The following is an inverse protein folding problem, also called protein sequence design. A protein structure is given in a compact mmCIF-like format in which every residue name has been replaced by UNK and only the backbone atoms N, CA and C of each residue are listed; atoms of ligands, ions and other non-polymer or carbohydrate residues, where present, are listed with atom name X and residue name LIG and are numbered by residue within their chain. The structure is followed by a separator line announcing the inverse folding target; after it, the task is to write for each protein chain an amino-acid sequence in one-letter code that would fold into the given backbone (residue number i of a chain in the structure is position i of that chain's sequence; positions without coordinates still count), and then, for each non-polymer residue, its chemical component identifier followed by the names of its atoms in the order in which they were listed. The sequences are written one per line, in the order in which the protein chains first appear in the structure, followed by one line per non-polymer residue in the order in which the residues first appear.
data_IF_873447542640
#
_entry.id   IF_873447542640
#
_cell.length_a   1.000
_cell.length_b   1.000
_cell.length_c   1.000
_cell.angle_alpha   90.00
_cell.angle_beta   90.00
_cell.angle_gamma   90.00
#
_symmetry.space_group_name_H-M   'P 1'
#
loop_
_entity.id
_entity.type
_entity.pdbx_description
1 polymer ?
#
# COMPACT_ATOMS: atom_id res chain seq x y z
N UNK A 1 38.28 20.41 13.45
CA UNK A 1 36.61 20.08 13.78
C UNK A 1 36.00 19.54 12.20
N UNK A 2 35.71 18.17 12.55
CA UNK A 2 34.98 16.90 11.78
C UNK A 2 33.22 17.77 11.64
N UNK A 3 33.27 18.59 10.68
CA UNK A 3 31.53 18.98 10.90
C UNK A 3 30.71 17.07 10.49
N UNK A 4 30.31 16.76 11.35
CA UNK A 4 29.52 15.17 11.26
C UNK A 4 28.00 16.20 11.00
N UNK A 5 28.05 16.11 9.96
CA UNK A 5 26.63 16.25 9.06
C UNK A 5 25.64 15.18 9.91
N UNK A 6 25.09 14.79 10.38
CA UNK A 6 23.84 13.84 10.90
C UNK A 6 22.86 14.22 9.83
N UNK A 7 22.90 13.50 9.01
CA UNK A 7 21.77 13.22 7.88
C UNK A 7 20.45 12.64 8.82
N UNK A 8 19.67 13.78 8.89
CA UNK A 8 18.08 13.00 9.61
C UNK A 8 17.54 12.35 8.85
N UNK A 9 17.58 11.35 8.58
CA UNK A 9 16.58 10.45 8.06
C UNK A 9 15.57 10.84 7.77
N UNK A 10 15.12 11.23 6.44
CA UNK A 10 13.64 11.95 6.05
C UNK A 10 12.93 10.58 5.94
N UNK A 11 11.58 11.10 6.40
CA UNK A 11 11.09 9.82 5.95
C UNK A 11 10.08 10.19 4.69
N UNK A 12 10.03 8.69 4.30
CA UNK A 12 10.08 7.96 3.00
C UNK A 12 9.25 6.92 2.44
N UNK A 13 8.30 6.80 1.51
CA UNK A 13 7.65 5.93 1.11
C UNK A 13 7.99 5.58 -0.42
N UNK A 14 8.11 4.31 -0.62
CA UNK A 14 8.38 4.09 -1.77
C UNK A 14 7.83 2.67 -2.33
N UNK A 15 7.94 2.76 -3.84
CA UNK A 15 7.16 1.12 -3.71
C UNK A 15 8.38 0.33 -4.17
N UNK A 16 8.19 -1.07 -4.10
CA UNK A 16 9.37 -1.89 -4.67
C UNK A 16 9.20 -2.33 -6.19
N UNK A 17 7.92 -2.32 -7.01
CA UNK A 17 7.67 -1.83 -8.53
C UNK A 17 6.97 -0.98 -8.75
N UNK A 18 6.94 -0.11 -9.69
CA UNK A 18 6.45 0.91 -9.86
C UNK A 18 4.85 0.53 -11.25
N UNK A 19 5.34 -1.03 -11.62
CA UNK A 19 4.35 -1.43 -12.98
C UNK A 19 4.31 -2.83 -12.27
N UNK A 20 3.06 -3.27 -12.21
CA UNK A 20 2.61 -4.71 -12.61
C UNK A 20 1.35 -5.23 -13.21
N UNK A 21 2.24 -6.79 -13.97
CA UNK A 21 0.81 -6.66 -14.46
C UNK A 21 0.99 -8.60 -13.84
N UNK A 22 -0.50 -8.65 -14.10
CA UNK A 22 -0.73 -10.23 -13.67
C UNK A 22 -2.38 -10.46 -14.79
N UNK A 23 -2.83 -11.59 -15.07
CA UNK A 23 -3.47 -12.23 -15.96
C UNK A 23 -4.60 -12.11 -15.00
N UNK A 24 -6.15 -11.99 -15.06
CA UNK A 24 -7.56 -12.15 -14.74
C UNK A 24 -7.79 -13.21 -13.85
N UNK A 25 -8.16 -13.07 -12.99
CA UNK A 25 -8.43 -14.67 -11.92
C UNK A 25 -7.32 -14.86 -11.13
N UNK A 26 -5.87 -14.58 -11.37
CA UNK A 26 -4.97 -14.86 -10.34
C UNK A 26 -4.75 -13.74 -9.12
N UNK A 27 -4.02 -13.87 -9.05
CA UNK A 27 -3.43 -13.04 -7.24
C UNK A 27 -2.19 -12.46 -7.92
N UNK A 28 -1.95 -10.85 -6.90
CA UNK A 28 -0.78 -10.32 -6.99
C UNK A 28 -1.07 -9.90 -5.40
N UNK A 29 0.77 -9.32 -5.49
CA UNK A 29 1.17 -8.64 -4.23
C UNK A 29 2.06 -7.01 -4.34
N UNK A 30 0.86 -6.55 -4.23
CA UNK A 30 1.23 -5.07 -3.87
C UNK A 30 2.21 -4.35 -3.06
N UNK A 31 3.28 -4.09 -3.17
CA UNK A 31 4.66 -3.57 -2.43
C UNK A 31 4.83 -2.11 -1.85
N UNK A 32 4.84 -1.53 -1.14
CA UNK A 32 5.21 -0.45 -0.82
C UNK A 32 6.10 -0.48 0.71
N UNK A 33 6.76 0.17 0.75
CA UNK A 33 8.35 0.31 1.61
C UNK A 33 7.83 1.78 2.79
N UNK A 34 8.18 1.82 3.73
CA UNK A 34 7.89 3.21 4.14
C UNK A 34 9.17 3.18 5.49
N UNK A 35 10.23 4.30 5.61
CA UNK A 35 11.01 4.64 6.82
C UNK A 35 10.35 4.42 7.75
N UNK A 36 10.83 3.30 8.59
CA UNK A 36 10.36 3.31 10.05
C UNK A 36 11.67 3.12 10.48
N UNK A 37 11.14 3.96 12.03
CA UNK A 37 12.76 3.71 13.10
C UNK A 37 12.12 2.40 14.06
N UNK A 38 13.19 1.58 14.04
CA UNK A 38 12.95 -0.20 15.32
C UNK A 38 12.61 0.38 16.31
N UNK A 39 11.69 1.14 16.61
CA UNK A 39 11.06 1.17 17.96
C UNK A 39 9.93 2.12 17.61
N UNK A 40 9.37 2.81 17.06
CA UNK A 40 8.36 3.71 16.19
C UNK A 40 6.77 2.93 17.14
N UNK A 41 6.09 3.73 17.58
CA UNK A 41 4.54 3.35 18.14
C UNK A 41 3.93 3.15 17.19
N UNK A 42 3.16 2.22 17.59
CA UNK A 42 1.75 2.17 16.30
C UNK A 42 0.46 2.75 16.80
N UNK A 43 0.85 3.53 17.75
CA UNK A 43 -0.26 4.19 17.94
C UNK A 43 -0.48 5.48 17.11
N UNK A 44 0.32 5.95 16.20
CA UNK A 44 0.37 7.41 15.37
C UNK A 44 0.43 6.67 14.34
N UNK A 45 0.39 5.12 13.64
CA UNK A 45 0.31 4.66 12.54
C UNK A 45 -0.91 5.07 11.86
N UNK A 46 -0.91 5.60 10.29
CA UNK A 46 -2.32 5.63 9.81
C UNK A 46 -1.36 5.21 8.59
N UNK A 47 -2.61 4.49 7.80
CA UNK A 47 -2.44 3.91 6.42
C UNK A 47 -3.39 4.15 5.77
N UNK A 48 -3.66 4.49 4.44
CA UNK A 48 -4.28 4.10 3.68
C UNK A 48 -4.16 3.94 2.47
N UNK A 49 -4.62 3.00 1.81
CA UNK A 49 -4.37 2.29 0.80
C UNK A 49 -5.50 1.89 -0.82
N UNK A 50 -5.14 3.09 -1.58
CA UNK A 50 -6.70 3.20 -2.13
C UNK A 50 -6.15 3.04 -4.28
N UNK A 51 -6.97 2.38 -4.82
CA UNK A 51 -7.50 2.36 -6.13
C UNK A 51 -7.75 3.98 -6.62
N UNK A 52 -7.38 4.83 -7.35
CA UNK A 52 -7.74 6.01 -7.81
C UNK A 52 -8.39 5.73 -9.28
N UNK A 53 -9.89 5.52 -8.97
CA UNK A 53 -10.94 4.92 -9.68
C UNK A 53 -11.34 6.28 -10.51
N UNK A 54 -11.84 6.72 -11.54
CA UNK A 54 -12.08 8.10 -12.33
C UNK A 54 -13.42 9.08 -11.28
N UNK A 55 -13.82 8.17 -10.46
CA UNK A 55 -14.96 8.84 -10.11
C UNK A 55 -15.01 8.83 -8.36
N UNK A 56 -14.32 7.97 -7.91
CA UNK A 56 -13.83 7.76 -6.80
C UNK A 56 -12.79 7.14 -5.88
N UNK A 57 -12.04 7.00 -5.01
CA UNK A 57 -11.16 6.19 -4.28
C UNK A 57 -11.67 4.84 -4.24
N UNK A 58 -11.36 3.51 -4.08
CA UNK A 58 -11.54 2.52 -3.69
C UNK A 58 -10.81 2.11 -2.76
N UNK A 59 -10.89 2.24 -1.21
CA UNK A 59 -10.02 1.71 -0.44
C UNK A 59 -9.89 -0.15 -0.36
N UNK A 60 -8.61 -0.07 -0.62
CA UNK A 60 -7.92 -1.34 -0.08
C UNK A 60 -7.89 -1.54 1.24
N UNK A 61 -7.01 -1.10 2.21
CA UNK A 61 -6.44 -0.84 2.98
C UNK A 61 -6.50 0.20 3.98
N UNK A 62 -7.21 -0.05 5.19
CA UNK A 62 -6.92 1.81 6.37
C UNK A 62 -6.87 0.92 7.65
N UNK A 63 -5.43 1.94 8.21
CA UNK A 63 -5.24 2.24 9.11
C UNK A 63 -5.43 3.55 10.36
N UNK A 64 -6.07 3.88 11.19
CA UNK A 64 -5.77 4.97 12.15
C UNK A 64 -5.49 4.78 13.37
N UNK A 65 -4.77 5.65 13.68
CA UNK A 65 -4.24 5.19 14.97
C UNK A 65 -3.72 3.92 15.82
N UNK A 66 -3.52 3.31 14.54
CA UNK A 66 -2.91 1.99 14.69
C UNK A 66 -3.74 1.08 15.02
N UNK A 67 -5.33 1.22 14.24
CA UNK A 67 -6.67 0.16 14.57
C UNK A 67 -6.79 0.34 13.17
N UNK A 68 -7.04 -0.96 12.71
CA UNK A 68 -7.83 -1.56 11.39
C UNK A 68 -8.87 -1.35 10.99
N UNK A 69 -9.68 -0.83 10.16
CA UNK A 69 -10.87 -0.29 10.00
C UNK A 69 -11.19 -1.29 8.54
N UNK A 70 -11.48 -2.03 8.75
CA UNK A 70 -12.38 -3.27 7.89
C UNK A 70 -13.66 -3.31 7.30
N UNK A 71 -14.01 -2.21 7.83
CA UNK A 71 -15.68 -1.62 7.30
C UNK A 71 -15.33 -0.55 6.17
N UNK A 72 -14.31 -0.01 6.10
CA UNK A 72 -13.67 1.21 5.18
C UNK A 72 -13.31 0.74 4.06
N UNK A 73 -13.33 -0.61 3.35
CA UNK A 73 -12.92 -1.55 2.28
C UNK A 73 -13.92 -1.24 1.51
N UNK A 74 -12.98 -0.53 0.26
CA UNK A 74 -14.46 -0.93 -0.92
C UNK A 74 -15.60 -2.37 -1.18
N UNK A 75 -16.26 -1.98 -1.62
CA UNK A 75 -17.02 -3.82 -1.59
C UNK A 75 -16.69 -4.34 -2.80
N UNK A 76 -15.96 -3.55 -4.14
CA UNK A 76 -15.40 -4.25 -4.62
C UNK A 76 -14.29 -5.42 -4.89
N UNK A 77 -13.34 -4.86 -3.97
CA UNK A 77 -12.41 -5.57 -2.76
C UNK A 77 -12.79 -6.32 -1.77
N UNK A 78 -14.04 -6.27 -1.07
CA UNK A 78 -14.61 -7.38 -0.38
C UNK A 78 -14.08 -9.23 -0.48
N UNK A 79 -13.32 -9.61 0.93
CA UNK A 79 -12.65 -10.40 0.84
C UNK A 79 -11.76 -10.80 -0.13
N UNK A 80 -11.36 -10.03 -1.02
CA UNK A 80 -9.89 -10.48 -2.00
C UNK A 80 -8.67 -9.53 -1.49
N UNK A 81 -8.82 -8.78 -0.81
CA UNK A 81 -7.82 -8.05 -0.25
C UNK A 81 -7.11 -8.78 1.32
N UNK A 82 -6.21 -8.63 1.36
CA UNK A 82 -5.37 -9.11 2.33
C UNK A 82 -4.06 -8.68 2.64
N UNK A 83 -3.58 -8.25 3.89
CA UNK A 83 -2.40 -7.43 4.24
C UNK A 83 -1.39 -9.14 5.21
N UNK A 84 -0.43 -8.36 4.90
CA UNK A 84 0.63 -9.32 5.96
C UNK A 84 1.31 -8.34 7.24
N UNK A 85 0.60 -8.59 7.91
CA UNK A 85 0.95 -7.81 9.22
C UNK A 85 2.37 -7.76 9.60
N UNK A 86 3.12 -9.21 9.51
CA UNK A 86 4.36 -9.73 9.78
C UNK A 86 5.39 -8.49 9.79
N UNK A 87 5.45 -8.56 7.91
CA UNK A 87 6.37 -7.42 7.75
C UNK A 87 5.92 -5.93 8.16
N UNK A 88 4.78 -5.70 8.19
CA UNK A 88 3.95 -4.37 8.66
C UNK A 88 4.94 -3.60 9.61
N UNK A 89 5.71 -4.27 10.25
CA UNK A 89 6.76 -3.52 12.15
C UNK A 89 8.01 -3.12 10.97
N UNK A 90 8.26 -4.00 10.12
CA UNK A 90 9.67 -3.66 8.95
C UNK A 90 9.50 -2.40 8.20
N UNK A 91 8.26 -1.99 8.00
CA UNK A 91 8.06 -0.70 7.16
C UNK A 91 7.69 -1.37 5.84
N UNK A 92 6.93 -2.06 5.90
CA UNK A 92 6.56 -2.82 4.73
C UNK A 92 5.26 -3.27 4.25
N UNK A 93 4.45 -2.44 3.59
CA UNK A 93 2.92 -3.20 3.35
C UNK A 93 2.53 -3.99 2.20
N UNK A 94 2.42 -5.13 2.64
CA UNK A 94 2.20 -5.95 1.32
C UNK A 94 0.62 -6.37 1.07
N UNK A 95 0.04 -5.94 0.15
CA UNK A 95 -1.88 -6.19 0.07
C UNK A 95 -1.14 -7.07 -0.95
N UNK A 96 -2.20 -8.63 -0.72
CA UNK A 96 -2.48 -9.73 -1.42
C UNK A 96 -3.95 -9.15 -2.23
N UNK A 97 -3.86 -9.07 -3.36
CA UNK A 97 -5.68 -9.20 -4.28
C UNK A 97 -5.31 -10.31 -4.79
N UNK A 98 -6.40 -10.82 -4.80
CA UNK A 98 -6.76 -12.21 -4.99
C UNK A 98 -8.16 -12.32 -5.96
N UNK A 99 -8.52 -12.90 -6.62
CA UNK A 99 -9.68 -13.45 -7.78
C UNK A 99 -9.16 -11.72 -8.44
N UNK A 100 -8.08 -11.34 -9.12
CA UNK A 100 -8.02 -10.61 -10.05
C UNK A 100 -9.50 -9.95 -10.87
N UNK A 101 -9.36 -8.91 -11.32
CA UNK A 101 -10.41 -8.24 -12.58
C UNK A 101 -10.04 -7.20 -13.17
N UNK A 102 -10.67 -7.62 -14.66
CA UNK A 102 -10.02 -6.23 -15.68
C UNK A 102 -9.85 -5.01 -14.95
N UNK A 103 -11.06 -4.75 -13.87
CA UNK A 103 -11.74 -3.36 -13.58
C UNK A 103 -10.87 -2.80 -12.34
N UNK A 104 -9.77 -3.89 -11.74
CA UNK A 104 -8.53 -3.51 -10.68
C UNK A 104 -7.32 -3.15 -11.82
N UNK A 105 -7.58 -2.78 -13.15
CA UNK A 105 -6.20 -2.24 -13.23
C UNK A 105 -6.26 -1.06 -13.14
N UNK A 106 -5.64 -0.29 -12.80
CA UNK A 106 -4.89 1.49 -12.62
C UNK A 106 -3.91 1.54 -11.70
N UNK A 107 -3.74 3.03 -11.25
CA UNK A 107 -3.26 3.44 -10.14
C UNK A 107 -3.29 3.20 -9.01
N UNK A 108 -2.15 2.81 -8.11
CA UNK A 108 -2.79 2.29 -6.68
C UNK A 108 -1.81 3.32 -6.27
N UNK A 109 -2.33 4.15 -5.12
CA UNK A 109 -1.72 5.07 -4.07
C UNK A 109 -1.81 4.53 -2.84
N UNK A 110 -1.02 4.30 -1.47
CA UNK A 110 -0.56 4.90 -0.53
C UNK A 110 -0.34 5.56 0.49
N UNK A 111 -0.65 5.93 1.20
CA UNK A 111 -0.30 7.37 2.23
C UNK A 111 -0.01 6.62 3.41
N UNK A 112 0.84 6.89 3.67
CA UNK A 112 1.46 6.63 5.29
C UNK A 112 1.88 7.91 6.35
N UNK A 113 1.06 7.97 7.43
CA UNK A 113 1.60 8.75 8.31
C UNK A 113 2.20 8.05 9.26
N UNK A 114 3.38 8.38 10.49
CA UNK A 114 3.81 8.08 11.59
C UNK A 114 4.19 9.17 12.29
N UNK A 115 4.96 8.94 13.65
CA UNK A 115 5.80 9.99 14.33
C UNK A 115 6.72 10.27 13.10
N UNK A 116 7.15 10.04 12.84
CA UNK A 116 8.52 10.42 12.04
C UNK A 116 8.25 10.93 10.55
N UNK A 117 7.12 11.05 10.02
CA UNK A 117 6.62 12.18 9.04
C UNK A 117 5.61 11.45 8.20
N UNK A 118 4.79 12.08 6.99
CA UNK A 118 3.90 11.56 6.01
C UNK A 118 4.82 11.43 4.92
N UNK A 119 4.04 10.50 4.04
CA UNK A 119 4.52 10.28 2.22
C UNK A 119 3.39 9.21 2.25
N UNK A 120 3.60 9.30 0.69
CA UNK A 120 2.68 8.33 -0.52
C UNK A 120 3.65 8.35 -1.47
N UNK A 121 3.27 6.72 -2.07
CA UNK A 121 3.29 6.66 -3.49
C UNK A 121 3.05 5.53 -4.23
N UNK A 122 2.84 6.00 -5.61
CA UNK A 122 1.64 5.49 -6.38
C UNK A 122 2.99 4.08 -7.16
N UNK A 123 1.83 3.01 -7.38
CA UNK A 123 2.32 2.03 -8.46
C UNK A 123 0.92 1.73 -9.58
N UNK A 124 1.58 0.97 -10.31
CA UNK A 124 0.42 0.85 -11.45
C UNK A 124 -0.26 -0.74 -11.69
N UNK A 125 -1.10 -0.98 -11.45
CA UNK A 125 -1.44 -2.43 -11.98
C UNK A 125 -1.95 -2.70 -13.54
N UNK A 126 -1.46 -3.60 -14.49
CA UNK A 126 -2.48 -4.00 -15.34
C UNK A 126 -2.98 -5.33 -14.90
N UNK A 127 -4.27 -5.67 -15.34
CA UNK A 127 -4.88 -6.79 -15.57
C UNK A 127 -5.20 -7.35 -16.80
N UNK A 128 -4.77 -8.40 -17.18
CA UNK A 128 -4.64 -9.21 -18.43
C UNK A 128 -6.20 -10.08 -18.89
N UNK A 129 -7.04 -9.28 -19.86
CA UNK A 129 -7.97 -10.32 -20.02
C UNK A 129 -7.58 -11.43 -20.63
N UNK A 130 -8.13 -12.96 -19.73
CA UNK A 130 -8.16 -13.96 -20.61
C UNK A 130 -8.87 -14.12 -21.76
N UNK A 131 -9.78 -13.81 -21.83
CA UNK A 131 -10.98 -14.11 -22.76
C UNK A 131 -10.67 -14.00 -24.01
N UNK A 132 -9.53 -13.12 -24.59
CA UNK A 132 -9.30 -12.99 -25.85
C UNK A 132 -8.54 -13.72 -26.79
N UNK A 133 -8.13 -14.83 -25.58
CA UNK A 133 -6.86 -15.75 -27.05
C UNK A 133 -8.16 -17.03 -27.32
#
# INVERSE_FOLDING_TARGET
LSLSVSSAATFVVNVTQSSYEAEENHSITLEWTFTTRTQGSYRELFIHCSLLAPHKELVLYHVSEGVEFPDSQDEQFSGRVQIDKDVLREGRIRLHVSRLRTEDSGLYLCVVKTEDGVGSEICRLKVLDISSH
#
